data_IF_897446945795
#
_entry.id   IF_897446945795
#
_cell.length_a   1.000
_cell.length_b   1.000
_cell.length_c   1.000
_cell.angle_alpha   90.00
_cell.angle_beta   90.00
_cell.angle_gamma   90.00
#
_symmetry.space_group_name_H-M   'P 1'
#
loop_
_entity.id
_entity.type
_entity.pdbx_description
1 polymer ?
#
# COMPACT_ATOMS: atom_id res chain seq x y z
N UNK A 1 -14.10 16.90 -53.01
CA UNK A 1 -15.62 17.74 -53.30
C UNK A 1 -16.42 17.03 -54.33
N UNK A 2 -18.08 16.58 -53.34
CA UNK A 2 -18.63 16.34 -51.68
C UNK A 2 -19.31 15.20 -52.41
N UNK A 3 -19.57 14.56 -51.99
CA UNK A 3 -20.46 13.40 -51.56
C UNK A 3 -21.17 13.00 -50.52
N UNK A 4 -22.34 13.94 -50.87
CA UNK A 4 -23.75 13.86 -50.34
C UNK A 4 -24.09 12.63 -49.44
N UNK A 5 -24.82 12.91 -48.13
CA UNK A 5 -25.57 11.91 -47.16
C UNK A 5 -26.58 12.77 -47.17
N UNK A 6 -27.88 12.43 -47.24
CA UNK A 6 -29.13 13.10 -47.13
C UNK A 6 -30.01 12.48 -46.07
N UNK A 7 -30.37 13.55 -45.52
CA UNK A 7 -31.89 13.19 -44.52
C UNK A 7 -31.90 11.80 -42.96
N UNK A 8 -31.73 12.72 -41.86
CA UNK A 8 -31.92 12.17 -40.36
C UNK A 8 -33.67 11.38 -39.95
N UNK A 9 -33.50 10.28 -39.50
CA UNK A 9 -34.80 10.48 -38.89
C UNK A 9 -34.75 10.11 -37.62
N UNK A 10 -35.71 10.92 -36.67
CA UNK A 10 -35.80 10.72 -35.39
C UNK A 10 -36.31 9.56 -34.76
N UNK A 11 -35.80 8.83 -33.76
CA UNK A 11 -36.34 7.68 -32.85
C UNK A 11 -36.46 7.92 -31.57
N UNK A 12 -37.69 8.40 -31.10
CA UNK A 12 -37.91 8.47 -29.85
C UNK A 12 -38.14 6.93 -28.92
N UNK A 13 -37.79 6.44 -28.41
CA UNK A 13 -37.72 5.01 -27.93
C UNK A 13 -37.08 4.06 -27.71
N UNK A 14 -36.22 3.78 -27.00
CA UNK A 14 -35.96 2.63 -26.73
C UNK A 14 -34.23 2.52 -25.29
N UNK A 15 -34.54 2.01 -24.36
CA UNK A 15 -33.72 1.00 -22.92
C UNK A 15 -32.61 2.10 -22.60
N UNK A 16 -32.81 2.11 -21.50
CA UNK A 16 -31.73 2.54 -19.86
C UNK A 16 -30.29 1.60 -20.46
N UNK A 17 -29.75 2.44 -21.29
CA UNK A 17 -28.25 1.32 -21.57
C UNK A 17 -28.18 1.48 -20.04
N UNK A 18 -28.12 -0.14 -19.92
CA UNK A 18 -27.51 -0.61 -18.38
C UNK A 18 -26.22 -0.27 -18.65
N UNK A 19 -25.15 0.66 -18.36
CA UNK A 19 -23.83 1.07 -18.41
C UNK A 19 -22.98 0.21 -17.41
N UNK A 20 -22.58 -0.67 -17.90
CA UNK A 20 -22.27 -2.35 -16.79
C UNK A 20 -20.98 -1.13 -16.25
N UNK A 21 -21.13 -1.37 -15.07
CA UNK A 21 -20.23 -0.87 -13.97
C UNK A 21 -19.02 -1.27 -13.56
N UNK A 22 -18.34 -0.68 -13.83
CA UNK A 22 -17.13 -1.47 -13.52
C UNK A 22 -16.74 -2.52 -12.36
N UNK A 23 -17.46 -3.73 -12.56
CA UNK A 23 -17.22 -4.76 -11.58
C UNK A 23 -15.95 -4.61 -10.70
N UNK A 24 -15.88 -3.97 -9.57
CA UNK A 24 -14.05 -3.68 -9.23
C UNK A 24 -13.58 -5.17 -9.22
N UNK A 25 -12.82 -4.78 -10.07
CA UNK A 25 -11.52 -5.85 -10.45
C UNK A 25 -10.81 -6.45 -9.41
N UNK A 26 -11.13 -7.40 -8.78
CA UNK A 26 -10.61 -8.03 -7.76
C UNK A 26 -8.58 -7.93 -8.16
N UNK A 27 -7.93 -7.15 -7.40
CA UNK A 27 -6.90 -7.08 -7.86
C UNK A 27 -5.97 -8.43 -8.40
N UNK A 28 -5.48 -8.32 -9.37
CA UNK A 28 -5.02 -9.85 -9.79
C UNK A 28 -4.13 -10.16 -8.54
N UNK A 29 -4.26 -11.47 -8.70
CA UNK A 29 -4.11 -12.36 -7.83
C UNK A 29 -2.20 -12.15 -8.15
N UNK A 30 -1.20 -11.49 -6.67
CA UNK A 30 0.42 -11.27 -6.87
C UNK A 30 0.81 -10.36 -7.08
N UNK A 31 -0.15 -9.06 -7.07
CA UNK A 31 0.09 -7.75 -6.99
C UNK A 31 0.20 -7.26 -5.64
N UNK A 32 1.27 -6.21 -5.64
CA UNK A 32 0.94 -5.79 -3.99
C UNK A 32 0.40 -4.13 -4.53
N UNK A 33 -0.25 -4.36 -3.46
CA UNK A 33 -1.62 -3.33 -3.57
C UNK A 33 -1.05 -2.81 -2.45
N UNK A 34 -1.17 -1.14 -2.07
CA UNK A 34 -1.37 -0.34 -1.37
C UNK A 34 -2.02 -1.19 -0.09
N UNK A 35 -3.03 -1.50 0.00
CA UNK A 35 -3.68 -2.28 1.52
C UNK A 35 -2.90 -3.41 1.65
N UNK A 36 -2.44 -4.62 0.60
CA UNK A 36 -1.34 -5.24 0.76
C UNK A 36 -0.06 -5.10 1.67
N UNK A 37 0.31 -3.77 1.13
CA UNK A 37 1.93 -3.09 2.21
C UNK A 37 0.73 -3.06 3.54
N UNK A 38 0.34 -2.53 3.97
CA UNK A 38 -0.43 -1.82 4.89
C UNK A 38 -0.46 -3.22 5.99
N UNK A 39 -1.35 -4.23 5.09
CA UNK A 39 -1.53 -5.31 6.68
C UNK A 39 0.16 -5.78 6.40
N UNK A 40 0.90 -5.85 5.44
CA UNK A 40 2.64 -6.58 5.75
C UNK A 40 2.74 -5.82 6.57
N UNK A 41 2.88 -4.35 6.72
CA UNK A 41 3.63 -3.37 7.71
C UNK A 41 3.01 -3.15 8.89
N UNK A 42 1.92 -3.50 9.41
CA UNK A 42 1.10 -4.11 10.39
C UNK A 42 1.02 -5.21 11.58
N UNK A 43 1.28 -6.63 10.31
CA UNK A 43 1.70 -7.99 10.61
C UNK A 43 3.26 -7.72 10.82
N UNK A 44 4.07 -6.72 10.29
CA UNK A 44 5.66 -7.20 10.57
C UNK A 44 5.63 -6.20 12.19
N UNK A 45 4.90 -5.41 12.48
CA UNK A 45 5.11 -4.51 13.88
C UNK A 45 4.68 -5.46 14.78
N UNK A 46 3.98 -6.75 14.14
CA UNK A 46 2.96 -7.50 15.51
C UNK A 46 3.97 -8.19 15.61
N UNK A 47 4.85 -9.10 14.50
CA UNK A 47 5.71 -10.20 14.93
C UNK A 47 6.84 -10.26 15.01
N UNK A 48 7.55 -9.17 14.04
CA UNK A 48 8.77 -9.01 13.49
C UNK A 48 9.85 -9.89 12.94
N UNK A 49 8.48 -10.77 11.94
CA UNK A 49 8.67 -11.68 10.94
C UNK A 49 8.47 -11.36 9.69
N UNK A 50 9.33 -11.04 8.74
CA UNK A 50 8.96 -10.70 6.98
C UNK A 50 8.08 -12.46 6.75
N UNK A 51 8.37 -13.67 7.20
CA UNK A 51 8.03 -14.86 6.52
C UNK A 51 6.12 -14.52 7.03
N UNK A 52 5.87 -14.14 8.16
CA UNK A 52 4.84 -14.06 8.81
C UNK A 52 4.00 -13.11 8.56
N UNK A 53 4.50 -11.88 8.15
CA UNK A 53 4.02 -10.81 7.56
C UNK A 53 3.36 -10.97 6.50
N UNK A 54 4.47 -11.10 5.70
CA UNK A 54 4.18 -11.59 3.98
C UNK A 54 2.80 -12.63 3.62
N UNK A 55 2.93 -13.95 4.72
CA UNK A 55 1.61 -14.56 5.01
C UNK A 55 0.24 -14.14 5.08
N UNK A 56 0.27 -13.22 6.25
CA UNK A 56 -0.97 -11.86 6.29
C UNK A 56 -1.47 -11.02 5.44
N UNK A 57 -0.23 -10.76 4.56
CA UNK A 57 -0.69 -9.67 3.44
C UNK A 57 -1.23 -10.68 2.06
N UNK A 58 -0.72 -12.24 2.21
CA UNK A 58 -1.59 -13.38 0.88
C UNK A 58 -0.17 -13.34 0.23
N UNK A 59 1.50 -12.95 0.49
CA UNK A 59 2.38 -12.95 -0.32
C UNK A 59 3.50 -13.88 0.36
N UNK A 60 4.09 -14.19 -0.28
CA UNK A 60 5.65 -15.22 -0.30
C UNK A 60 6.49 -13.54 -0.14
N UNK A 61 7.22 -14.32 1.45
CA UNK A 61 8.32 -13.93 1.49
C UNK A 61 9.12 -13.48 0.87
N UNK A 62 9.55 -13.78 -0.46
CA UNK A 62 10.76 -13.51 -1.52
C UNK A 62 10.24 -12.13 -2.56
N UNK A 63 8.50 -12.15 -2.44
CA UNK A 63 7.94 -11.46 -3.19
C UNK A 63 8.06 -10.00 -2.22
N UNK A 64 7.98 -10.09 -1.23
CA UNK A 64 8.27 -8.97 -0.30
C UNK A 64 9.78 -8.23 -0.06
N UNK A 65 10.79 -9.05 -0.66
CA UNK A 65 11.47 -8.71 -0.37
C UNK A 65 11.69 -8.11 -1.82
N UNK A 66 11.83 -8.54 -2.87
CA UNK A 66 11.72 -7.96 -4.30
C UNK A 66 10.82 -6.53 -4.02
N UNK A 67 9.58 -6.59 -3.50
CA UNK A 67 8.62 -4.98 -3.30
C UNK A 67 10.10 -3.92 -2.73
N UNK A 68 10.31 -4.74 -1.80
CA UNK A 68 11.72 -3.39 -0.72
C UNK A 68 12.70 -3.14 -1.67
N UNK A 69 13.21 -3.75 -2.25
CA UNK A 69 14.35 -3.35 -3.21
C UNK A 69 13.58 -2.35 -3.95
N UNK A 70 12.61 -2.50 -4.67
CA UNK A 70 12.10 -1.87 -5.84
C UNK A 70 11.57 -0.86 -5.32
N UNK A 71 10.94 -0.46 -4.07
CA UNK A 71 10.80 1.01 -3.22
C UNK A 71 11.68 1.33 -2.08
N UNK A 72 13.09 0.63 -2.60
CA UNK A 72 14.05 1.64 -1.32
C UNK A 72 14.24 2.97 -1.88
N UNK A 73 13.74 3.06 -0.34
CA UNK A 73 14.41 4.93 -0.37
C UNK A 73 12.51 5.75 -0.12
N UNK A 74 11.51 4.71 -0.82
CA UNK A 74 10.17 5.14 -0.80
C UNK A 74 9.81 5.10 0.75
N UNK A 75 8.33 5.83 1.49
CA UNK A 75 8.10 5.38 2.23
C UNK A 75 7.43 4.27 3.09
N UNK A 76 7.24 3.44 2.11
CA UNK A 76 6.97 1.50 2.20
C UNK A 76 8.79 1.45 3.17
N UNK A 77 9.74 1.54 2.28
CA UNK A 77 11.03 1.19 2.99
C UNK A 77 10.99 1.40 4.48
N UNK A 78 10.92 2.91 4.09
CA UNK A 78 11.01 3.35 6.31
C UNK A 78 10.05 2.94 7.39
N UNK A 79 9.01 2.69 6.34
CA UNK A 79 7.78 2.07 7.03
C UNK A 79 8.66 0.69 7.64
N UNK A 80 9.27 0.12 6.54
CA UNK A 80 9.23 -1.33 7.12
C UNK A 80 10.41 -1.43 8.06
N UNK A 81 11.64 -0.38 8.13
CA UNK A 81 12.40 -0.50 9.56
C UNK A 81 11.77 0.24 10.38
N UNK A 82 10.94 0.89 10.41
CA UNK A 82 10.13 1.61 11.94
C UNK A 82 9.97 0.70 12.54
N UNK A 83 8.96 -0.23 11.54
CA UNK A 83 8.09 -1.38 12.27
C UNK A 83 9.43 -2.56 12.69
N UNK A 84 10.24 -2.99 12.48
CA UNK A 84 11.36 -3.64 12.83
C UNK A 84 11.99 -3.01 14.47
N UNK A 85 11.75 -1.71 13.98
CA UNK A 85 12.62 -0.89 15.13
C UNK A 85 11.73 -0.99 16.42
N UNK A 86 10.21 -0.68 16.53
CA UNK A 86 9.39 -0.51 17.37
C UNK A 86 9.07 -2.13 17.84
N UNK A 87 9.08 -3.42 17.30
CA UNK A 87 8.82 -4.88 17.34
C UNK A 87 10.00 -5.10 18.46
N UNK A 88 11.52 -4.41 17.95
CA UNK A 88 12.48 -4.94 18.59
C UNK A 88 12.54 -3.68 20.16
N UNK A 89 12.36 -2.72 20.15
CA UNK A 89 12.16 -2.12 21.47
C UNK A 89 11.03 -2.43 22.43
N UNK A 90 9.96 -2.79 21.82
CA UNK A 90 8.80 -3.98 22.23
C UNK A 90 9.21 -4.72 23.32
N UNK A 91 10.32 -5.83 22.64
CA UNK A 91 10.61 -7.22 22.95
C UNK A 91 12.09 -6.70 23.83
N UNK A 92 12.57 -5.52 23.51
CA UNK A 92 14.01 -4.87 24.65
C UNK A 92 13.12 -4.42 25.59
N UNK A 93 12.11 -4.11 26.02
CA UNK A 93 11.46 -2.93 27.06
C UNK A 93 9.54 -3.69 26.99
N UNK A 94 9.31 -4.94 27.81
CA UNK A 94 8.40 -5.15 27.54
C UNK A 94 7.41 -4.39 29.20
N UNK A 95 7.72 -3.26 29.68
CA UNK A 95 7.12 -2.59 30.33
C UNK A 95 7.17 -1.11 30.21
N UNK A 96 8.07 -0.33 29.10
CA UNK A 96 7.47 0.34 28.12
C UNK A 96 6.62 0.49 27.28
N UNK A 97 5.06 0.79 28.32
CA UNK A 97 4.31 0.88 27.84
C UNK A 97 4.40 2.23 26.41
N UNK A 98 3.50 2.37 25.20
CA UNK A 98 3.70 3.10 23.98
C UNK A 98 3.97 4.85 24.46
N UNK A 99 5.02 4.79 25.15
CA UNK A 99 5.29 6.19 25.17
C UNK A 99 5.80 7.09 23.93
N UNK A 100 4.65 7.99 23.80
CA UNK A 100 4.94 8.73 22.56
C UNK A 100 6.57 9.23 22.24
N UNK A 101 6.98 9.17 20.73
CA UNK A 101 8.40 9.27 20.89
C UNK A 101 8.88 10.65 21.14
N UNK A 102 9.10 10.83 22.37
CA UNK A 102 9.43 12.34 22.65
C UNK A 102 9.91 12.86 21.43
N UNK A 103 9.43 14.24 21.30
CA UNK A 103 9.67 15.06 19.73
C UNK A 103 11.19 14.79 20.04
N UNK A 104 11.69 14.44 18.70
CA UNK A 104 12.88 14.64 18.23
C UNK A 104 13.67 16.30 18.48
N UNK A 105 14.34 16.29 19.70
CA UNK A 105 14.55 17.18 20.16
C UNK A 105 15.87 17.86 18.72
N UNK A 106 15.04 18.71 17.66
CA UNK A 106 15.88 19.16 17.19
C UNK A 106 17.19 20.00 17.84
N UNK A 107 18.36 19.51 17.63
CA UNK A 107 19.32 19.73 17.56
C UNK A 107 19.78 20.72 16.69
N UNK A 108 19.45 21.45 15.83
CA UNK A 108 20.07 22.47 15.14
C UNK A 108 21.01 23.21 15.89
N UNK A 109 22.34 22.67 15.75
CA UNK A 109 23.35 23.60 16.61
C UNK A 109 24.88 23.55 15.87
N UNK A 110 24.54 24.58 15.29
CA UNK A 110 26.04 24.97 15.13
C UNK A 110 27.01 24.44 14.70
N UNK A 111 27.56 24.41 13.35
CA UNK A 111 28.98 25.01 12.88
C UNK A 111 29.86 25.73 13.56
N UNK A 112 30.82 25.58 14.18
CA UNK A 112 32.38 26.68 14.34
C UNK A 112 33.13 26.24 14.81
#
# INVERSE_FOLDING_TARGET
MENQHPRNPSARDAAPAFSPQPRSARPPRGQWTPARQRIFLAALLETGSVAQAARAAGMSQSSAHGLRQRLAGTPFDRGWDQALAVYARRMADPFASDAPPARQAVASGARR
#
